data_IF_752915692513
#
_entry.id   IF_752915692513
#
_cell.length_a   1.000
_cell.length_b   1.000
_cell.length_c   1.000
_cell.angle_alpha   90.00
_cell.angle_beta   90.00
_cell.angle_gamma   90.00
#
_symmetry.space_group_name_H-M   'P 1'
#
loop_
_entity.id
_entity.type
_entity.pdbx_description
1 polymer ?
#
# COMPACT_ATOMS: atom_id res chain seq x y z
N UNK A 1 -46.34 -4.81 5.07
CA UNK A 1 -45.02 -3.41 5.55
C UNK A 1 -44.38 -2.90 4.28
N UNK A 2 -44.09 -1.78 3.47
CA UNK A 2 -43.19 -1.94 2.24
C UNK A 2 -42.16 -1.62 2.75
N UNK A 3 -40.88 -1.85 2.20
CA UNK A 3 -39.75 -2.08 2.73
C UNK A 3 -39.40 -0.58 2.85
N UNK A 4 -38.38 -0.59 3.74
CA UNK A 4 -38.27 0.76 4.29
C UNK A 4 -37.31 1.00 3.36
N UNK A 5 -37.48 1.93 2.53
CA UNK A 5 -36.09 2.87 1.79
C UNK A 5 -34.93 3.46 2.28
N UNK A 6 -33.85 2.71 2.54
CA UNK A 6 -32.81 3.49 3.14
C UNK A 6 -32.85 4.67 1.86
N UNK A 7 -32.69 5.81 2.74
CA UNK A 7 -32.47 6.75 1.92
C UNK A 7 -31.17 7.25 2.13
N UNK A 8 -29.82 6.37 1.38
CA UNK A 8 -28.57 6.65 1.71
C UNK A 8 -28.37 8.24 1.07
N UNK A 9 -27.73 8.89 1.99
CA UNK A 9 -27.23 10.17 1.87
C UNK A 9 -26.34 10.35 0.39
N UNK A 10 -26.09 11.42 -0.45
CA UNK A 10 -25.71 11.56 -1.24
C UNK A 10 -23.94 11.35 -0.90
N UNK A 11 -23.34 10.65 -1.44
CA UNK A 11 -21.79 10.44 -0.97
C UNK A 11 -21.18 11.69 -1.91
N UNK A 12 -20.49 12.49 -1.16
CA UNK A 12 -19.35 13.15 -1.73
C UNK A 12 -17.75 12.97 -1.89
N UNK A 13 -17.69 11.79 -2.98
CA UNK A 13 -16.56 11.41 -3.65
C UNK A 13 -15.19 12.59 -3.64
N UNK A 14 -13.91 12.35 -4.27
CA UNK A 14 -13.01 12.80 -4.39
C UNK A 14 -12.26 11.46 -4.90
N UNK A 15 -11.21 12.01 -6.44
CA UNK A 15 -10.67 11.07 -6.89
C UNK A 15 -9.00 11.63 -5.68
N UNK A 16 -8.84 10.25 -5.44
CA UNK A 16 -7.56 10.26 -4.28
C UNK A 16 -6.38 9.17 -4.52
N UNK A 17 -4.89 9.32 -4.38
CA UNK A 17 -4.05 8.14 -4.33
C UNK A 17 -4.30 7.27 -3.25
N UNK A 18 -4.45 6.57 -3.20
CA UNK A 18 -4.18 5.23 -2.25
C UNK A 18 -2.91 4.38 -2.06
N UNK A 19 -2.73 4.41 -0.77
CA UNK A 19 -1.23 3.47 -0.35
C UNK A 19 -1.70 2.78 0.72
N UNK A 20 -1.24 1.27 0.42
CA UNK A 20 -1.30 0.19 1.35
C UNK A 20 -0.27 -0.22 1.30
N UNK A 21 -0.23 -0.33 2.62
CA UNK A 21 1.94 -0.79 3.34
C UNK A 21 1.24 -1.95 4.74
N UNK A 22 1.99 -3.02 4.03
CA UNK A 22 1.82 -4.29 4.81
C UNK A 22 3.30 -5.10 5.14
N UNK A 23 3.47 -5.66 6.33
CA UNK A 23 4.76 -6.44 6.21
C UNK A 23 4.70 -7.67 7.13
N UNK A 24 5.29 -8.41 5.85
CA UNK A 24 5.51 -9.46 5.33
C UNK A 24 5.68 -10.66 7.00
N UNK A 25 4.82 -11.73 7.25
CA UNK A 25 4.90 -12.23 8.29
C UNK A 25 4.28 -12.04 10.07
N UNK A 26 3.90 -11.00 9.89
CA UNK A 26 3.94 -9.89 11.20
C UNK A 26 3.38 -10.89 12.12
N UNK A 27 2.18 -11.86 12.22
CA UNK A 27 1.65 -12.69 12.69
C UNK A 27 2.47 -13.41 13.47
N UNK A 28 3.80 -13.95 13.06
CA UNK A 28 4.62 -14.81 13.50
C UNK A 28 5.30 -14.52 14.90
N UNK A 29 5.35 -13.05 14.91
CA UNK A 29 6.08 -12.32 15.87
C UNK A 29 5.08 -12.51 16.80
N UNK A 30 6.17 -12.20 18.19
CA UNK A 30 5.13 -12.57 19.41
C UNK A 30 4.90 -11.00 19.60
N UNK A 31 3.98 -11.01 21.21
CA UNK A 31 3.09 -9.49 20.75
C UNK A 31 4.53 -8.08 21.13
N UNK A 32 4.89 -8.70 22.04
CA UNK A 32 6.51 -7.66 21.82
C UNK A 32 6.74 -7.25 20.37
N UNK A 33 7.80 -7.79 20.13
CA UNK A 33 7.96 -7.79 18.13
C UNK A 33 6.73 -7.43 17.72
N UNK A 34 5.60 -7.68 17.52
CA UNK A 34 4.49 -6.98 16.99
C UNK A 34 4.24 -5.55 17.20
N UNK A 35 3.91 -5.10 18.39
CA UNK A 35 4.32 -4.11 18.99
C UNK A 35 5.46 -3.29 18.36
N UNK A 36 7.07 -3.69 18.49
CA UNK A 36 7.60 -3.05 18.12
C UNK A 36 8.08 -2.52 16.75
N UNK A 37 7.75 -3.45 16.28
CA UNK A 37 7.85 -3.67 14.40
C UNK A 37 6.52 -2.64 14.09
N UNK A 38 5.45 -2.49 14.59
CA UNK A 38 4.20 -1.49 14.27
C UNK A 38 4.67 -0.26 14.35
N UNK A 39 5.37 0.03 15.96
CA UNK A 39 6.25 1.40 15.86
C UNK A 39 6.49 2.02 14.79
N UNK A 40 7.58 0.91 14.53
CA UNK A 40 8.32 1.00 13.74
C UNK A 40 8.17 1.62 11.98
N UNK A 41 7.35 0.49 11.66
CA UNK A 41 6.20 0.99 10.19
C UNK A 41 6.18 2.15 10.66
N UNK A 42 5.09 2.59 11.60
CA UNK A 42 4.56 3.86 11.76
C UNK A 42 5.26 5.17 11.37
N UNK A 43 6.84 4.78 12.46
CA UNK A 43 7.62 6.27 12.46
C UNK A 43 8.68 6.21 11.29
N UNK A 44 8.68 5.03 10.18
CA UNK A 44 9.41 5.47 9.10
C UNK A 44 8.22 5.89 8.15
N UNK A 45 7.39 5.16 7.72
CA UNK A 45 6.25 5.72 7.14
C UNK A 45 5.76 7.51 7.29
N UNK A 46 5.64 8.07 8.46
CA UNK A 46 5.34 9.27 8.92
C UNK A 46 6.86 9.72 8.43
N UNK A 47 7.52 9.44 8.71
CA UNK A 47 9.22 10.43 8.48
C UNK A 47 9.13 10.60 7.03
N UNK A 48 9.14 9.46 6.31
CA UNK A 48 9.31 9.38 4.95
C UNK A 48 7.99 10.28 4.28
N UNK A 49 7.04 10.49 4.65
CA UNK A 49 6.02 10.89 4.26
C UNK A 49 5.85 12.61 4.71
N UNK A 50 6.59 12.93 6.03
CA UNK A 50 7.08 14.37 6.44
C UNK A 50 7.90 14.73 5.41
N UNK A 51 9.21 14.60 5.09
CA UNK A 51 10.20 14.45 4.08
C UNK A 51 9.95 14.84 3.23
N UNK A 52 8.99 14.30 2.05
CA UNK A 52 8.49 14.24 0.92
C UNK A 52 6.87 15.30 1.27
N UNK A 53 6.98 16.23 2.32
CA UNK A 53 5.48 17.10 2.07
C UNK A 53 4.56 15.85 1.37
N UNK A 54 4.42 14.74 1.69
CA UNK A 54 3.23 13.82 1.30
C UNK A 54 2.24 14.12 2.50
N UNK A 55 1.01 14.98 2.53
CA UNK A 55 0.28 14.70 3.60
C UNK A 55 -1.20 13.52 3.38
N UNK A 56 -0.55 12.41 4.08
CA UNK A 56 -1.34 11.27 4.30
C UNK A 56 -2.49 11.29 5.55
N UNK A 57 -3.72 10.86 5.34
CA UNK A 57 -4.73 10.62 5.93
C UNK A 57 -4.69 8.95 5.89
N UNK A 58 -5.19 8.70 7.58
CA UNK A 58 -5.34 7.67 7.91
C UNK A 58 -6.90 6.70 6.84
N UNK A 59 -6.70 5.59 5.73
CA UNK A 59 -8.17 5.10 5.43
C UNK A 59 -8.82 4.14 6.66
N UNK A 60 -9.62 4.05 6.70
CA UNK A 60 -11.00 3.19 7.07
C UNK A 60 -10.42 1.82 7.56
N UNK A 61 -9.40 1.32 6.85
CA UNK A 61 -9.03 -0.44 6.60
C UNK A 61 -7.60 -0.13 7.28
N UNK A 62 -7.16 0.36 8.06
CA UNK A 62 -6.17 -0.13 9.49
C UNK A 62 -6.67 -0.81 10.43
N UNK A 63 -7.77 -1.74 10.25
CA UNK A 63 -8.73 -2.83 11.45
C UNK A 63 -7.37 -3.89 11.53
N UNK A 64 -6.35 -4.17 11.12
CA UNK A 64 -5.66 -5.50 11.21
C UNK A 64 -4.34 -5.36 12.47
N UNK A 65 -3.78 -4.06 12.38
CA UNK A 65 -3.11 -4.18 13.19
C UNK A 65 -1.64 -4.26 12.51
N UNK A 66 -1.60 -4.85 11.35
CA UNK A 66 -0.25 -5.29 10.93
C UNK A 66 -0.38 -4.45 9.17
N UNK A 67 -0.81 -3.57 9.19
CA UNK A 67 -0.80 -3.13 7.47
C UNK A 67 -1.55 -1.24 8.09
N UNK A 68 -1.08 -0.44 7.20
CA UNK A 68 -1.31 0.59 7.24
C UNK A 68 -1.91 1.35 5.55
N UNK A 69 -3.24 1.87 5.88
CA UNK A 69 -3.73 2.16 4.27
C UNK A 69 -3.99 3.59 4.67
N UNK A 70 -3.12 4.25 3.56
CA UNK A 70 -3.33 6.09 3.65
C UNK A 70 -3.99 6.45 2.09
N UNK A 71 -4.59 7.46 2.37
CA UNK A 71 -5.00 8.27 1.33
C UNK A 71 -4.49 9.58 1.07
N UNK A 72 -4.15 10.33 -0.08
CA UNK A 72 -3.20 11.85 -0.06
C UNK A 72 -3.61 12.18 -1.48
N UNK A 73 -3.47 13.08 -1.46
CA UNK A 73 -3.48 14.56 -3.05
C UNK A 73 -2.00 14.26 -3.41
N UNK A 74 -1.08 13.65 -3.25
CA UNK A 74 0.09 14.06 -3.51
C UNK A 74 0.44 13.87 -4.71
N UNK A 75 1.19 14.14 -5.32
CA UNK A 75 1.29 13.93 -7.20
C UNK A 75 2.05 12.44 -7.41
N UNK A 76 1.57 12.29 -7.79
CA UNK A 76 1.51 10.81 -8.51
C UNK A 76 3.34 10.42 -8.60
N UNK A 77 3.84 11.37 -9.24
CA UNK A 77 4.87 11.61 -9.99
C UNK A 77 6.23 11.12 -8.29
N UNK A 78 5.77 11.44 -6.98
CA UNK A 78 6.39 11.69 -5.84
C UNK A 78 6.13 9.54 -5.03
N UNK A 79 4.91 9.20 -5.90
CA UNK A 79 4.43 8.79 -4.96
C UNK A 79 4.91 7.06 -5.80
N UNK A 80 5.31 6.73 -6.92
CA UNK A 80 6.05 6.35 -7.76
C UNK A 80 7.56 6.18 -7.51
N UNK A 81 7.98 7.05 -7.72
CA UNK A 81 9.45 7.49 -7.31
C UNK A 81 9.85 8.06 -6.16
N UNK A 82 10.23 9.01 -5.52
CA UNK A 82 10.76 8.57 -4.11
C UNK A 82 10.24 8.94 -3.19
N UNK A 83 9.08 8.20 -2.96
CA UNK A 83 8.40 7.85 -2.07
C UNK A 83 8.72 6.20 -1.88
N UNK A 84 8.37 5.52 -2.43
CA UNK A 84 8.78 3.93 -2.53
C UNK A 84 10.50 4.42 -2.67
N UNK A 85 11.56 4.95 -3.09
CA UNK A 85 12.90 4.76 -2.96
C UNK A 85 13.51 5.44 -1.42
N UNK A 86 12.18 6.14 -0.91
CA UNK A 86 13.02 6.50 0.58
C UNK A 86 12.37 5.52 1.17
N UNK A 87 11.09 5.10 1.20
CA UNK A 87 10.95 4.07 2.17
C UNK A 87 11.58 2.91 2.30
N UNK A 88 12.10 1.88 0.75
CA UNK A 88 12.73 1.16 0.74
C UNK A 88 14.46 1.34 2.02
N UNK A 89 14.79 2.24 1.29
CA UNK A 89 16.26 2.73 2.30
C UNK A 89 16.02 2.74 3.56
N UNK A 90 14.99 3.06 4.04
CA UNK A 90 14.78 3.24 5.48
C UNK A 90 14.05 1.66 6.06
N UNK A 91 13.77 1.37 5.10
CA UNK A 91 12.93 -0.33 5.61
C UNK A 91 14.52 -1.15 5.39
N UNK A 92 15.55 -0.91 4.84
CA UNK A 92 16.79 -1.49 4.66
C UNK A 92 17.79 -1.13 5.87
N UNK A 93 17.39 0.25 6.40
CA UNK A 93 18.58 0.52 7.65
C UNK A 93 18.14 -0.05 8.42
N UNK A 94 16.93 -0.16 9.05
CA UNK A 94 16.10 -0.94 9.68
C UNK A 94 16.17 -2.29 10.15
N UNK A 95 16.21 -3.07 9.03
CA UNK A 95 16.81 -4.42 9.18
C UNK A 95 18.40 -4.63 9.27
N UNK A 96 19.09 -3.82 8.66
CA UNK A 96 20.47 -3.52 9.18
C UNK A 96 21.04 -3.40 11.18
N UNK A 97 20.26 -2.81 11.25
CA UNK A 97 20.55 -2.80 12.87
C UNK A 97 19.02 -3.93 13.24
N UNK A 98 18.66 -4.27 13.04
CA UNK A 98 17.08 -4.90 13.62
C UNK A 98 17.64 -6.46 14.23
N UNK A 99 17.59 -7.15 15.36
CA UNK A 99 17.88 -8.54 15.36
C UNK A 99 17.06 -9.31 14.45
N UNK A 100 17.70 -10.67 13.95
CA UNK A 100 16.93 -11.32 12.91
C UNK A 100 15.91 -11.59 13.36
N UNK A 101 15.31 -11.71 14.48
CA UNK A 101 13.52 -11.80 14.78
C UNK A 101 12.41 -10.88 14.79
N UNK A 102 13.21 -9.24 14.84
CA UNK A 102 12.28 -8.55 13.82
C UNK A 102 12.42 -7.75 12.98
N UNK A 103 13.50 -8.22 12.09
CA UNK A 103 13.64 -7.96 10.27
C UNK A 103 12.03 -8.34 9.73
N UNK A 104 11.97 -6.73 8.80
CA UNK A 104 10.58 -6.66 8.04
C UNK A 104 11.16 -6.62 7.10
N UNK A 105 10.24 -7.35 5.81
CA UNK A 105 10.11 -7.65 4.75
C UNK A 105 8.46 -6.38 4.36
N UNK A 106 8.62 -5.64 3.69
CA UNK A 106 7.62 -4.66 3.65
C UNK A 106 7.14 -4.93 2.38
N UNK A 107 5.79 -4.83 2.14
CA UNK A 107 4.76 -4.59 1.01
C UNK A 107 4.03 -3.44 0.45
N UNK A 108 4.25 -2.46 -0.61
CA UNK A 108 3.66 -1.10 -0.81
C UNK A 108 2.86 -1.80 -2.13
N UNK A 109 1.58 -1.52 -2.00
CA UNK A 109 0.72 -1.09 -2.75
C UNK A 109 0.14 -0.05 -3.53
N UNK A 110 0.06 0.25 -4.86
CA UNK A 110 -0.51 1.76 -5.10
C UNK A 110 -1.55 1.46 -6.22
N UNK A 111 -2.64 2.60 -5.51
CA UNK A 111 -3.51 2.65 -6.54
C UNK A 111 -4.25 4.32 -6.35
N UNK A 112 -5.69 4.10 -7.47
CA UNK A 112 -6.35 5.74 -7.48
C UNK A 112 -7.49 5.42 -8.18
N UNK A 113 -8.66 6.59 -7.62
CA UNK A 113 -9.46 6.41 -7.73
C UNK A 113 -10.95 7.42 -6.67
N UNK A 114 -12.05 7.33 -6.87
CA UNK A 114 -12.97 8.22 -6.22
C UNK A 114 -13.00 7.35 -5.00
N UNK A 115 -12.38 8.21 -3.93
CA UNK A 115 -12.74 7.74 -2.62
C UNK A 115 -13.81 8.79 -1.58
N UNK A 116 -14.98 8.01 -0.41
CA UNK A 116 -15.72 9.44 -0.09
C UNK A 116 -14.91 9.39 1.89
N UNK A 117 -14.88 10.15 2.31
CA UNK A 117 -15.30 9.95 3.71
C UNK A 117 -16.17 10.00 4.73
N UNK A 118 -15.90 9.24 5.43
CA UNK A 118 -17.00 9.14 6.73
C UNK A 118 -16.61 9.49 8.15
N UNK A 119 -17.13 9.27 9.24
CA UNK A 119 -16.92 9.52 10.41
C UNK A 119 -15.25 8.62 10.74
N UNK A 120 -15.54 7.24 9.98
CA UNK A 120 -14.57 6.08 10.47
C UNK A 120 -13.19 6.35 9.31
N UNK A 121 -13.55 7.29 8.42
CA UNK A 121 -11.96 7.58 7.65
C UNK A 121 -12.65 7.22 6.12
N UNK A 122 -11.84 6.93 5.07
CA UNK A 122 -12.15 6.51 3.67
C UNK A 122 -12.23 4.99 3.36
N UNK A 123 -13.21 5.08 2.39
CA UNK A 123 -13.46 3.83 1.69
C UNK A 123 -13.92 4.47 0.24
N UNK A 124 -13.68 3.11 -0.74
CA UNK A 124 -13.62 3.41 -1.83
C UNK A 124 -13.38 2.05 -2.59
N UNK A 125 -13.57 1.83 -3.80
CA UNK A 125 -13.25 0.73 -4.85
C UNK A 125 -11.42 0.53 -4.71
N UNK A 126 -10.57 1.72 -5.24
CA UNK A 126 -9.39 1.59 -4.87
C UNK A 126 -8.84 1.24 -3.76
N UNK A 127 -9.34 1.39 -2.67
CA UNK A 127 -8.92 0.96 -1.25
C UNK A 127 -8.46 -0.30 -0.91
N UNK A 128 -9.99 -0.72 -1.45
CA UNK A 128 -10.27 -2.46 -1.38
C UNK A 128 -9.00 -3.36 -1.92
N UNK A 129 -8.92 -2.78 -3.72
CA UNK A 129 -8.08 -3.59 -4.72
C UNK A 129 -6.68 -3.26 -4.21
N UNK A 130 -6.03 -2.00 -3.52
CA UNK A 130 -4.66 -2.05 -3.12
C UNK A 130 -4.72 -3.00 -1.69
N UNK A 131 -5.57 -3.10 -0.88
CA UNK A 131 -5.36 -4.24 0.06
C UNK A 131 -5.01 -5.68 -0.95
N UNK A 132 -5.80 -5.81 -1.93
CA UNK A 132 -6.21 -7.40 -2.94
C UNK A 132 -4.38 -7.55 -3.46
N UNK A 133 -4.06 -6.26 -3.96
CA UNK A 133 -2.66 -6.45 -4.61
C UNK A 133 -1.79 -7.20 -3.34
N UNK A 134 -1.85 -6.29 -2.39
CA UNK A 134 -1.03 -6.58 -1.11
C UNK A 134 -1.08 -8.42 -0.98
N UNK A 135 -2.36 -8.82 -0.86
CA UNK A 135 -2.79 -10.06 -0.39
C UNK A 135 -2.13 -10.95 -2.01
N UNK A 136 -1.80 -10.82 -3.04
CA UNK A 136 -1.60 -11.77 -4.07
C UNK A 136 -0.54 -12.89 -4.05
N UNK A 137 -1.20 -13.63 -4.04
CA UNK A 137 0.37 -14.69 -3.77
C UNK A 137 1.66 -14.64 -4.61
N UNK A 138 1.19 -14.29 -5.60
CA UNK A 138 2.08 -14.06 -6.63
C UNK A 138 3.25 -12.80 -6.82
N UNK A 139 2.67 -11.54 -5.90
CA UNK A 139 3.24 -10.78 -5.58
C UNK A 139 4.25 -11.70 -4.04
N UNK A 140 3.82 -12.25 -3.42
CA UNK A 140 4.51 -12.26 -2.24
C UNK A 140 5.72 -13.31 -3.13
N UNK A 141 5.29 -14.34 -3.74
CA UNK A 141 6.24 -14.91 -3.89
C UNK A 141 7.30 -14.80 -5.18
N UNK A 142 7.30 -13.56 -5.84
CA UNK A 142 8.54 -12.86 -6.38
C UNK A 142 9.30 -12.14 -5.54
N UNK A 143 8.83 -11.53 -4.50
CA UNK A 143 9.47 -11.00 -3.22
C UNK A 143 10.82 -11.95 -2.96
N UNK A 144 9.69 -12.82 -2.60
CA UNK A 144 10.30 -13.82 -1.78
C UNK A 144 11.79 -14.65 -3.12
N UNK A 145 11.25 -15.08 -3.92
CA UNK A 145 12.76 -15.01 -5.04
C UNK A 145 13.63 -14.08 -5.24
N UNK A 146 13.20 -12.78 -5.13
CA UNK A 146 14.30 -11.86 -5.47
C UNK A 146 15.03 -11.83 -3.84
N UNK A 147 14.38 -12.10 -2.91
CA UNK A 147 15.27 -12.00 -1.60
C UNK A 147 14.65 -10.54 -1.21
N UNK A 148 13.70 -9.97 -1.18
CA UNK A 148 13.40 -8.40 -1.74
C UNK A 148 12.80 -8.20 -0.28
N UNK A 149 13.61 -7.31 0.39
CA UNK A 149 13.25 -6.35 1.96
C UNK A 149 11.35 -5.38 1.62
N UNK A 150 12.14 -5.02 0.33
CA UNK A 150 10.74 -3.95 -0.54
C UNK A 150 10.82 -4.26 -1.50
N UNK A 151 9.39 -4.37 -1.92
CA UNK A 151 8.82 -4.24 -3.40
C UNK A 151 7.03 -3.41 -3.01
N UNK A 152 6.68 -3.11 -4.45
CA UNK A 152 5.69 -2.18 -4.74
C UNK A 152 5.00 -2.93 -5.95
N UNK A 153 3.96 -2.73 -5.61
CA UNK A 153 2.59 -3.05 -6.59
C UNK A 153 2.03 -1.65 -6.92
N UNK A 154 1.30 -2.04 -8.57
CA UNK A 154 0.63 -1.21 -8.90
C UNK A 154 -0.59 -1.33 -9.11
N UNK A 155 -2.11 -1.43 -9.19
CA UNK A 155 -2.91 -1.48 -9.80
C UNK A 155 -3.25 -1.22 -11.61
N UNK A 156 -3.30 -2.38 -12.34
CA UNK A 156 -3.54 -1.73 -13.78
C UNK A 156 -4.21 -0.70 -14.16
N UNK A 157 -5.30 -0.43 -13.66
CA UNK A 157 -5.99 0.90 -13.84
C UNK A 157 -4.99 2.12 -13.49
N UNK A 158 -4.16 1.88 -12.28
CA UNK A 158 -3.61 3.39 -12.40
C UNK A 158 -2.10 3.07 -13.33
N UNK A 159 -1.83 2.48 -13.39
CA UNK A 159 -0.78 2.14 -14.23
C UNK A 159 -0.90 2.59 -15.85
N UNK A 160 -2.08 2.38 -16.28
CA UNK A 160 -2.68 2.32 -17.57
C UNK A 160 -2.87 3.76 -17.70
N UNK A 161 -3.07 4.72 -16.38
CA UNK A 161 -3.23 6.22 -16.24
C UNK A 161 -1.88 6.87 -16.92
N UNK A 162 -0.71 6.64 -15.99
CA UNK A 162 0.38 7.09 -16.02
C UNK A 162 1.08 6.74 -16.22
N UNK A 163 1.01 5.09 -17.07
CA UNK A 163 2.72 4.80 -18.22
C UNK A 163 2.85 5.98 -19.37
N UNK A 164 2.16 6.74 -19.84
CA UNK A 164 2.76 7.17 -20.74
C UNK A 164 3.53 9.11 -20.44
N UNK A 165 3.42 9.14 -19.40
CA UNK A 165 4.42 9.92 -18.74
C UNK A 165 5.79 9.75 -18.72
N UNK A 166 6.04 8.60 -18.42
CA UNK A 166 7.16 7.78 -18.20
C UNK A 166 7.95 7.68 -16.92
N UNK A 167 7.22 7.83 -16.17
CA UNK A 167 7.14 8.01 -14.35
C UNK A 167 8.38 6.71 -13.88
N UNK A 168 8.35 5.73 -14.85
CA UNK A 168 8.85 4.48 -13.98
C UNK A 168 9.80 4.16 -15.30
N UNK A 169 10.58 3.08 -14.96
CA UNK A 169 11.43 2.39 -16.04
C UNK A 169 10.67 0.44 -16.29
N UNK A 170 9.64 1.22 -17.69
CA UNK A 170 9.34 0.06 -17.96
C UNK A 170 10.13 -1.71 -17.84
N UNK A 171 11.45 -1.37 -18.30
CA UNK A 171 12.03 -2.99 -18.04
C UNK A 171 12.43 -3.23 -16.30
N UNK A 172 11.96 -2.36 -15.98
CA UNK A 172 12.38 -2.86 -14.63
C UNK A 172 10.85 -3.39 -13.67
N UNK A 173 10.09 -3.55 -14.17
CA UNK A 173 8.21 -3.39 -13.82
C UNK A 173 8.03 -4.77 -14.49
N UNK A 174 7.54 -5.89 -13.63
CA UNK A 174 7.09 -7.15 -14.00
C UNK A 174 5.85 -7.31 -13.68
N UNK A 175 5.25 -8.14 -14.34
CA UNK A 175 3.59 -8.37 -14.09
C UNK A 175 3.18 -9.32 -13.24
N UNK A 176 2.31 -9.21 -12.59
CA UNK A 176 1.99 -10.19 -11.00
C UNK A 176 0.05 -10.48 -11.82
N UNK A 177 -0.20 -11.53 -11.44
CA UNK A 177 -2.01 -12.17 -11.51
C UNK A 177 -2.07 -11.51 -9.94
N UNK A 178 -2.84 -11.22 -9.91
CA UNK A 178 -3.93 -10.85 -8.53
C UNK A 178 -5.12 -11.50 -8.79
N UNK A 179 -4.85 -12.56 -7.84
CA UNK A 179 -6.48 -13.31 -8.27
C UNK A 179 -6.78 -13.57 -6.56
N UNK A 180 -7.26 -12.55 -5.94
CA UNK A 180 -7.67 -12.85 -4.61
C UNK A 180 -9.16 -12.39 -4.18
N UNK A 181 -10.02 -13.06 -3.75
CA UNK A 181 -11.35 -13.05 -3.54
C UNK A 181 -12.03 -12.37 -5.03
N UNK A 182 -12.60 -11.52 -5.01
CA UNK A 182 -13.56 -10.90 -6.28
C UNK A 182 -12.57 -9.82 -6.98
N UNK A 183 -10.91 -9.95 -6.81
CA UNK A 183 -10.18 -9.22 -7.29
C UNK A 183 -9.31 -10.52 -9.15
N UNK A 184 -9.69 -9.99 -9.75
CA UNK A 184 -8.77 -11.21 -11.05
C UNK A 184 -8.24 -10.14 -12.18
N UNK A 185 -6.78 -9.91 -11.89
CA UNK A 185 -6.53 -8.42 -12.36
C UNK A 185 -4.90 -8.90 -12.78
N UNK A 186 -4.57 -8.20 -13.48
CA UNK A 186 -2.87 -8.10 -13.60
C UNK A 186 -2.79 -7.07 -12.88
N UNK A 187 -1.21 -6.60 -12.13
CA UNK A 187 -0.59 -5.37 -11.80
C UNK A 187 0.94 -5.33 -12.47
N UNK A 188 1.58 -4.34 -12.60
CA UNK A 188 2.66 -4.24 -12.37
C UNK A 188 3.35 -4.03 -11.35
N UNK A 189 4.43 -4.52 -10.38
CA UNK A 189 5.41 -5.07 -9.40
C UNK A 189 7.15 -4.51 -10.28
N UNK A 190 7.82 -3.59 -9.02
CA UNK A 190 8.87 -3.56 -8.92
C UNK A 190 9.72 -3.33 -8.21
N UNK A 191 11.43 -3.81 -7.75
CA UNK A 191 11.97 -3.58 -6.51
C UNK A 191 12.67 -2.12 -6.66
N UNK A 192 12.20 -0.84 -5.67
CA UNK A 192 12.90 0.01 -6.09
C UNK A 192 14.72 0.19 -5.69
#
# INVERSE_FOLDING_TARGET
MPPQSFYVRPLAPRHRHCIALDVSRFSALDVAGQAHVRTELFAITEGVAADLQVNCRPGVHSDRGDGLMLVTDCGIEVLVTDFPRRLGDAVRRYNEDASPDVRVQLRQALDAGYVHQDDRGYAGVPLNRAARLLDAPEFKAKMMEHGAEFAVIISTELYEEIQEYHLLDERKLEKVQVDVKETHTMARMWIP
#
